data_IF_628142211306
#
_entry.id   IF_628142211306
#
_cell.length_a   1.000
_cell.length_b   1.000
_cell.length_c   1.000
_cell.angle_alpha   90.00
_cell.angle_beta   90.00
_cell.angle_gamma   90.00
#
_symmetry.space_group_name_H-M   'P 1'
#
loop_
_entity.id
_entity.type
_entity.pdbx_description
1 polymer ?
#
# COMPACT_ATOMS: atom_id res chain seq x y z
N UNK A 1 -13.95 -26.00 2.83
CA UNK A 1 -12.73 -26.22 1.79
C UNK A 1 -13.10 -25.46 -0.17
N UNK A 2 -15.03 -25.49 -0.30
CA UNK A 2 -15.34 -25.25 -1.44
C UNK A 2 -15.03 -23.54 -1.54
N UNK A 3 -15.22 -23.02 -0.46
CA UNK A 3 -15.41 -21.31 -0.69
C UNK A 3 -14.02 -20.83 -1.44
N UNK A 4 -12.84 -21.17 -0.82
CA UNK A 4 -11.50 -20.81 -0.98
C UNK A 4 -11.38 -21.18 -3.00
N UNK A 5 -11.81 -21.57 -2.88
CA UNK A 5 -11.62 -21.97 -4.74
C UNK A 5 -12.69 -21.12 -5.33
N UNK A 6 -13.95 -20.47 -5.12
CA UNK A 6 -14.69 -20.02 -5.56
C UNK A 6 -14.20 -18.55 -5.21
N UNK A 7 -13.34 -17.91 -4.55
CA UNK A 7 -12.12 -16.45 -4.89
C UNK A 7 -11.67 -16.39 -5.88
N UNK A 8 -11.11 -18.13 -6.56
CA UNK A 8 -10.14 -17.87 -7.52
C UNK A 8 -11.07 -17.90 -9.16
N UNK A 9 -12.36 -18.51 -8.73
CA UNK A 9 -13.27 -17.75 -10.31
C UNK A 9 -13.59 -16.93 -10.46
N UNK A 10 -13.23 -15.93 -11.40
CA UNK A 10 -12.86 -15.20 -12.35
C UNK A 10 -14.89 -15.38 -12.38
N UNK A 11 -15.61 -14.99 -12.14
CA UNK A 11 -16.76 -14.64 -12.69
C UNK A 11 -16.95 -13.32 -13.21
N UNK A 12 -16.68 -13.04 -14.45
CA UNK A 12 -16.68 -11.61 -15.61
C UNK A 12 -18.00 -10.59 -15.13
N UNK A 13 -17.94 -10.56 -14.03
CA UNK A 13 -18.98 -9.81 -14.12
C UNK A 13 -18.60 -8.75 -13.94
N UNK A 14 -18.74 -7.68 -14.91
CA UNK A 14 -17.54 -6.13 -14.78
C UNK A 14 -18.18 -5.05 -14.23
N UNK A 15 -17.37 -5.63 -12.66
CA UNK A 15 -17.64 -4.16 -11.97
C UNK A 15 -16.24 -4.06 -11.56
N UNK A 16 -15.46 -2.90 -12.06
CA UNK A 16 -14.17 -2.01 -11.88
C UNK A 16 -14.57 -1.82 -10.14
N UNK A 17 -14.01 -3.44 -9.39
CA UNK A 17 -13.47 -3.66 -7.95
C UNK A 17 -13.37 -4.95 -7.74
N UNK A 18 -13.41 -6.23 -8.29
CA UNK A 18 -13.21 -7.32 -7.58
C UNK A 18 -12.05 -7.79 -7.89
N UNK A 19 -10.57 -7.23 -7.75
CA UNK A 19 -9.89 -8.15 -8.00
C UNK A 19 -9.23 -8.41 -6.45
N UNK A 20 -9.97 -9.66 -6.15
CA UNK A 20 -9.59 -10.09 -4.88
C UNK A 20 -7.94 -10.45 -4.23
N UNK A 21 -7.54 -10.84 -5.36
CA UNK A 21 -5.94 -11.24 -5.37
C UNK A 21 -5.31 -9.53 -5.01
N UNK A 22 -5.41 -8.70 -6.15
CA UNK A 22 -5.21 -7.14 -5.49
C UNK A 22 -5.45 -6.81 -4.38
N UNK A 23 -6.56 -7.26 -3.68
CA UNK A 23 -6.83 -6.33 -2.69
C UNK A 23 -6.28 -7.20 -1.76
N UNK A 24 -6.06 -8.24 -1.50
CA UNK A 24 -5.26 -9.17 -0.49
C UNK A 24 -3.96 -8.61 -0.13
N UNK A 25 -2.86 -8.36 -1.68
CA UNK A 25 -2.17 -8.22 -2.10
C UNK A 25 -1.73 -6.78 -1.04
N UNK A 26 -2.93 -5.60 -1.12
CA UNK A 26 -2.47 -4.69 -0.33
C UNK A 26 -2.78 -4.35 0.61
N UNK A 27 -3.50 -4.84 1.38
CA UNK A 27 -3.86 -5.48 2.88
C UNK A 27 -2.50 -5.87 3.59
N UNK A 28 -1.77 -6.88 2.77
CA UNK A 28 -0.20 -7.61 3.00
C UNK A 28 0.20 -6.60 3.04
N UNK A 29 0.80 -5.67 1.93
CA UNK A 29 1.75 -4.37 1.95
C UNK A 29 1.23 -3.46 2.79
N UNK A 30 0.05 -3.09 3.10
CA UNK A 30 -0.76 -2.21 4.60
C UNK A 30 0.31 -2.49 5.33
N UNK A 31 -0.23 -4.00 6.38
CA UNK A 31 0.36 -4.20 7.53
C UNK A 31 2.20 -4.79 7.12
N UNK A 32 2.55 -5.37 6.34
CA UNK A 32 4.06 -5.23 6.63
C UNK A 32 4.41 -3.97 6.68
N UNK A 33 4.06 -2.81 5.85
CA UNK A 33 4.97 -1.21 6.27
C UNK A 33 4.16 -0.92 7.37
N UNK A 34 3.03 -1.13 8.14
CA UNK A 34 2.84 -0.61 9.59
C UNK A 34 3.79 -1.48 10.29
N UNK A 35 3.48 -2.74 10.45
CA UNK A 35 5.32 -3.69 11.02
C UNK A 35 6.59 -3.03 11.14
N UNK A 36 7.13 -2.75 9.97
CA UNK A 36 8.19 -1.86 9.36
C UNK A 36 8.60 -1.10 10.01
N UNK A 37 6.80 0.27 10.71
CA UNK A 37 7.41 1.06 10.95
C UNK A 37 7.65 0.67 12.69
N UNK A 38 6.57 -0.09 13.32
CA UNK A 38 6.84 -0.39 14.25
C UNK A 38 7.62 -0.84 14.94
N UNK A 39 8.62 -1.97 14.27
CA UNK A 39 9.92 -2.40 14.63
C UNK A 39 10.88 -1.28 14.51
N UNK A 40 10.54 -0.60 13.69
CA UNK A 40 11.82 0.55 13.35
C UNK A 40 11.67 1.42 14.52
N UNK A 41 10.28 2.35 15.19
CA UNK A 41 10.42 2.52 15.99
C UNK A 41 10.67 2.32 17.46
N UNK A 42 10.39 0.72 17.45
CA UNK A 42 11.10 -0.50 18.58
C UNK A 42 12.26 -0.15 19.30
N UNK A 43 12.93 -0.20 17.74
CA UNK A 43 14.67 -0.13 17.40
C UNK A 43 15.33 1.19 17.98
N UNK A 44 14.53 1.99 17.40
CA UNK A 44 14.96 3.70 17.98
C UNK A 44 15.20 3.36 19.40
N UNK A 45 13.85 3.20 20.23
CA UNK A 45 14.02 3.01 21.91
C UNK A 45 14.57 1.60 22.54
N UNK A 46 15.42 0.82 22.09
CA UNK A 46 16.36 -0.08 22.67
C UNK A 46 15.53 -0.84 23.50
N UNK A 47 13.96 -0.73 22.77
CA UNK A 47 12.97 -1.08 23.92
C UNK A 47 12.86 -2.78 24.15
N UNK A 48 13.76 -3.74 23.16
CA UNK A 48 13.98 -5.20 22.81
C UNK A 48 15.25 -5.61 22.46
N UNK A 49 16.22 -4.38 22.55
CA UNK A 49 17.20 -4.87 21.97
C UNK A 49 17.72 -5.01 20.19
N UNK A 50 18.97 -5.96 20.08
CA UNK A 50 19.28 -6.28 18.44
C UNK A 50 17.94 -7.09 17.73
N UNK A 51 16.85 -7.67 18.82
CA UNK A 51 15.84 -8.31 18.12
C UNK A 51 15.01 -7.72 17.59
N UNK A 52 14.77 -6.51 17.83
CA UNK A 52 14.06 -5.20 16.97
C UNK A 52 14.76 -5.19 15.30
N UNK A 53 15.62 -4.98 15.60
CA UNK A 53 16.67 -4.63 14.52
C UNK A 53 16.43 -5.70 13.78
N UNK A 54 16.96 -7.05 13.91
CA UNK A 54 16.62 -8.36 13.42
C UNK A 54 15.00 -8.66 12.58
N UNK A 55 13.76 -8.29 13.72
CA UNK A 55 12.95 -8.38 12.97
C UNK A 55 12.40 -6.98 11.93
N UNK A 56 13.14 -6.10 12.15
CA UNK A 56 12.90 -5.25 11.27
C UNK A 56 13.36 -5.65 9.77
N UNK A 57 14.88 -5.86 9.86
CA UNK A 57 15.40 -6.68 8.49
C UNK A 57 14.54 -7.47 7.78
N UNK A 58 14.59 -8.39 8.77
CA UNK A 58 13.51 -9.25 8.22
C UNK A 58 12.60 -9.25 7.36
N UNK A 59 11.11 -8.25 8.33
CA UNK A 59 10.05 -8.17 7.62
C UNK A 59 10.39 -7.06 6.46
N UNK A 60 11.51 -6.52 6.69
CA UNK A 60 11.38 -5.11 5.19
C UNK A 60 12.30 -5.95 4.65
N UNK A 61 12.76 -7.01 4.65
CA UNK A 61 13.01 -8.44 3.25
C UNK A 61 11.59 -9.06 2.83
N UNK A 62 11.25 -9.46 3.56
CA UNK A 62 10.10 -10.07 3.12
C UNK A 62 8.74 -8.67 2.50
N UNK A 63 8.80 -7.32 2.90
CA UNK A 63 8.30 -6.44 2.07
C UNK A 63 8.60 -6.90 0.45
N UNK A 64 9.76 -6.41 0.81
CA UNK A 64 10.67 -6.32 -0.93
C UNK A 64 10.25 -7.47 -2.10
N UNK A 65 10.67 -8.43 -0.99
CA UNK A 65 9.55 -9.37 -2.34
C UNK A 65 8.46 -9.97 -2.61
N UNK A 66 7.42 -9.27 -1.40
CA UNK A 66 6.02 -8.73 -1.48
C UNK A 66 5.96 -8.23 -3.27
N UNK A 67 6.76 -6.93 -2.56
CA UNK A 67 6.58 -5.63 -3.77
C UNK A 67 6.97 -6.14 -5.09
N UNK A 68 7.91 -6.85 -5.03
CA UNK A 68 8.19 -7.68 -6.63
C UNK A 68 7.89 -8.59 -7.07
N UNK A 69 6.60 -9.29 -5.98
CA UNK A 69 5.95 -9.94 -6.89
C UNK A 69 4.34 -8.87 -6.99
N UNK A 70 4.26 -8.22 -6.46
CA UNK A 70 3.10 -7.15 -6.94
C UNK A 70 3.36 -6.55 -8.06
N UNK A 71 4.48 -6.22 -8.29
CA UNK A 71 4.81 -5.08 -9.39
C UNK A 71 4.81 -5.79 -10.58
N UNK A 72 5.80 -7.83 -10.78
CA UNK A 72 5.30 -8.45 -11.44
C UNK A 72 3.65 -9.19 -11.78
N UNK A 73 2.52 -9.06 -10.71
CA UNK A 73 1.31 -9.21 -11.00
C UNK A 73 0.75 -7.96 -11.84
N UNK A 74 1.06 -6.76 -11.44
CA UNK A 74 0.57 -5.51 -11.73
C UNK A 74 0.64 -5.65 -13.40
N UNK A 75 2.31 -5.79 -13.91
CA UNK A 75 2.33 -5.77 -15.31
C UNK A 75 1.39 -7.00 -16.15
N UNK A 76 1.57 -8.56 -15.26
CA UNK A 76 0.85 -9.44 -15.84
C UNK A 76 -0.62 -9.15 -16.27
N UNK A 77 -1.11 -8.56 -15.39
CA UNK A 77 -2.36 -8.22 -14.95
C UNK A 77 -3.01 -6.79 -16.17
N UNK A 78 -2.16 -6.18 -16.47
CA UNK A 78 -1.98 -4.56 -17.32
C UNK A 78 -1.75 -5.57 -18.68
N UNK A 79 -1.39 -6.31 -19.10
CA UNK A 79 -0.74 -7.32 -20.34
C UNK A 79 -2.30 -8.13 -20.62
N UNK A 80 -2.81 -9.24 -19.77
CA UNK A 80 -4.40 -9.90 -20.06
C UNK A 80 -5.04 -9.26 -19.60
N UNK A 81 -5.35 -7.98 -19.35
CA UNK A 81 -6.70 -7.12 -19.14
C UNK A 81 -6.39 -5.77 -21.18
N UNK A 82 -5.51 -6.16 -21.15
CA UNK A 82 -5.14 -5.44 -22.34
C UNK A 82 -5.48 -3.84 -22.33
N UNK A 83 -5.25 -3.40 -20.56
CA UNK A 83 -5.33 -2.01 -20.54
C UNK A 83 -3.99 -1.69 -19.36
N UNK A 84 -3.49 -0.26 -19.73
CA UNK A 84 -2.18 0.03 -18.93
C UNK A 84 -2.69 0.65 -17.68
N UNK A 85 -2.64 -0.43 -16.61
CA UNK A 85 -2.80 -0.17 -15.22
C UNK A 85 -1.84 0.50 -14.20
N UNK A 86 -0.89 0.79 -15.03
CA UNK A 86 0.50 1.57 -14.68
C UNK A 86 -0.17 2.88 -15.31
N UNK A 87 -0.42 3.16 -16.40
CA UNK A 87 -0.57 4.43 -17.02
C UNK A 87 -2.49 4.77 -15.97
N UNK A 88 -3.64 4.04 -15.57
CA UNK A 88 -4.23 4.51 -14.85
C UNK A 88 -3.95 4.89 -13.72
N UNK A 89 -2.74 4.32 -12.59
CA UNK A 89 -2.23 4.80 -11.51
C UNK A 89 -1.46 6.78 -11.60
N UNK A 90 -1.16 6.59 -12.78
CA UNK A 90 -0.17 7.92 -12.80
C UNK A 90 -1.55 9.20 -13.12
N UNK A 91 -2.16 8.72 -13.99
CA UNK A 91 -2.97 9.66 -14.34
C UNK A 91 -4.79 9.88 -13.84
N UNK A 92 -4.44 8.66 -12.89
CA UNK A 92 -6.25 8.76 -11.68
C UNK A 92 -7.85 8.13 -12.54
N UNK A 93 -7.14 8.20 -14.14
CA UNK A 93 -8.40 7.90 -14.79
C UNK A 93 -7.94 6.09 -15.28
N UNK A 94 -9.35 5.29 -14.87
CA UNK A 94 -9.80 4.47 -15.17
C UNK A 94 -11.01 4.36 -16.11
N UNK A 95 -11.34 3.46 -17.32
CA UNK A 95 -12.22 3.11 -17.96
C UNK A 95 -13.46 2.21 -16.99
N UNK A 96 -14.23 2.67 -17.15
CA UNK A 96 -15.72 2.12 -16.27
C UNK A 96 -16.94 2.28 -16.41
N UNK A 97 -17.89 2.11 -15.81
CA UNK A 97 -19.36 2.82 -15.86
C UNK A 97 -19.68 4.04 -15.82
N UNK A 98 -20.29 4.88 -16.23
CA UNK A 98 -20.84 6.01 -15.83
C UNK A 98 -21.62 6.12 -14.50
N UNK A 99 -22.61 5.07 -13.95
CA UNK A 99 -22.63 5.02 -12.93
C UNK A 99 -21.52 4.97 -11.55
N UNK A 100 -20.47 4.82 -11.81
CA UNK A 100 -19.40 4.85 -10.72
C UNK A 100 -17.86 5.54 -11.07
N UNK A 101 -18.82 6.55 -12.12
CA UNK A 101 -18.21 7.70 -11.60
C UNK A 101 -17.99 8.37 -9.97
N UNK A 102 -16.46 9.16 -9.73
CA UNK A 102 -16.34 9.60 -8.68
C UNK A 102 -17.01 11.15 -8.94
N UNK A 103 -18.18 11.38 -8.08
CA UNK A 103 -19.09 12.34 -8.13
C UNK A 103 -18.31 14.03 -7.74
N UNK A 104 -17.14 13.94 -7.32
CA UNK A 104 -16.32 14.84 -6.70
C UNK A 104 -15.26 14.83 -6.66
N UNK A 105 -14.26 15.37 -7.48
CA UNK A 105 -12.34 15.45 -7.41
C UNK A 105 -12.15 15.55 -5.95
N UNK A 106 -11.98 14.92 -4.64
CA UNK A 106 -11.53 15.48 -3.75
C UNK A 106 -10.15 15.94 -3.08
N UNK A 107 -9.81 17.27 -4.14
CA UNK A 107 -8.58 18.35 -4.06
C UNK A 107 -7.66 18.44 -2.69
N UNK A 108 -9.09 19.14 -2.21
CA UNK A 108 -8.81 19.32 -0.66
C UNK A 108 -8.53 18.40 0.38
N UNK A 109 -8.83 17.30 0.52
CA UNK A 109 -8.21 16.07 1.34
C UNK A 109 -6.95 15.83 0.49
N UNK A 110 -6.71 15.47 -0.58
CA UNK A 110 -5.25 15.65 -1.25
C UNK A 110 -4.51 16.72 -0.68
N UNK A 111 -4.84 18.28 -0.93
CA UNK A 111 -4.15 19.10 -0.37
C UNK A 111 -3.47 18.74 1.35
N UNK A 112 -4.51 18.70 1.38
CA UNK A 112 -4.43 18.74 3.41
C UNK A 112 -3.72 17.30 4.01
N UNK A 113 -3.63 16.48 3.08
CA UNK A 113 -2.83 15.07 3.57
C UNK A 113 -0.86 15.51 3.25
N UNK A 114 -1.16 16.18 1.92
CA UNK A 114 0.42 16.02 1.51
C UNK A 114 1.19 17.59 2.51
N UNK A 115 0.14 18.46 2.76
CA UNK A 115 0.49 19.63 3.65
C UNK A 115 0.78 18.93 5.12
N UNK A 116 0.07 18.11 5.51
CA UNK A 116 -0.18 17.64 6.95
C UNK A 116 1.24 16.62 7.12
N UNK A 117 1.57 16.06 5.91
CA UNK A 117 2.66 14.77 5.66
C UNK A 117 4.20 15.58 6.05
N UNK A 118 3.99 16.68 4.72
CA UNK A 118 5.13 18.04 4.73
C UNK A 118 5.71 18.22 6.27
N UNK A 119 4.58 18.92 7.01
CA UNK A 119 4.58 19.30 8.26
C UNK A 119 5.27 18.39 9.18
N UNK A 120 4.39 16.88 9.01
CA UNK A 120 4.86 15.81 10.00
C UNK A 120 6.84 15.47 9.91
N UNK A 121 6.97 15.32 8.77
CA UNK A 121 8.72 15.48 8.42
C UNK A 121 9.60 16.60 8.39
N UNK A 122 8.89 17.63 8.60
CA UNK A 122 9.75 18.75 9.10
C UNK A 122 9.98 18.48 10.62
N UNK A 123 9.10 18.43 11.37
CA UNK A 123 8.94 18.27 12.52
C UNK A 123 10.02 17.61 12.88
N UNK A 124 9.80 15.95 12.02
CA UNK A 124 11.14 14.92 12.35
C UNK A 124 12.52 15.27 12.18
N UNK A 125 12.62 15.77 11.33
CA UNK A 125 14.09 16.83 10.57
C UNK A 125 14.56 17.75 11.48
N UNK A 126 13.59 18.49 12.47
CA UNK A 126 13.77 19.67 13.12
C UNK A 126 14.20 19.20 14.94
N UNK A 127 14.03 18.20 15.23
CA UNK A 127 13.97 17.49 16.11
C UNK A 127 13.14 18.05 16.82
N UNK A 128 11.81 18.66 16.37
CA UNK A 128 10.68 19.21 17.18
C UNK A 128 9.88 18.53 18.26
N UNK A 129 10.16 16.85 17.80
CA UNK A 129 9.50 16.04 18.24
C UNK A 129 10.55 15.23 19.28
N UNK A 130 10.64 15.77 20.82
CA UNK A 130 12.09 14.70 21.61
C UNK A 130 11.67 13.56 21.52
N UNK A 131 10.21 12.93 21.87
CA UNK A 131 9.89 11.81 22.05
C UNK A 131 10.25 10.85 20.71
N UNK A 132 10.16 11.35 19.44
CA UNK A 132 10.73 10.78 18.35
C UNK A 132 12.12 10.36 17.88
N UNK A 133 12.54 11.47 18.35
CA UNK A 133 14.52 11.80 18.08
C UNK A 133 15.34 11.44 19.32
N UNK A 134 15.01 11.39 20.54
CA UNK A 134 15.62 10.31 21.48
C UNK A 134 15.74 9.19 21.89
#
# INVERSE_FOLDING_TARGET
MKHAKGLLSGDQHSTPGHNPVGGIVMVGLMLLILLIGLTGYFSVKEFLGDLMGEAHEAIASLALAVVVVHVAAAIIMSLLQKENLVRSMVTGKKQGLPEEAIRFPQYLIGLLLVLGSIYCFYMILTGAVPSLTQ
#
